data_IF_386295205551
#
_entry.id   IF_386295205551
#
_cell.length_a   1.000
_cell.length_b   1.000
_cell.length_c   1.000
_cell.angle_alpha   90.00
_cell.angle_beta   90.00
_cell.angle_gamma   90.00
#
_symmetry.space_group_name_H-M   'P 1'
#
loop_
_entity.id
_entity.type
_entity.pdbx_description
1 polymer ?
#
# COMPACT_ATOMS: atom_id res chain seq x y z
N UNK A 1 -25.97 7.85 13.77
CA UNK A 1 -24.80 8.86 13.00
C UNK A 1 -23.54 8.27 13.19
N UNK A 2 -23.23 7.54 11.88
CA UNK A 2 -22.02 6.43 12.04
C UNK A 2 -20.55 7.49 11.00
N UNK A 3 -20.01 8.26 12.26
CA UNK A 3 -19.09 8.60 11.16
C UNK A 3 -17.69 7.20 11.92
N UNK A 4 -17.79 5.96 11.30
CA UNK A 4 -17.34 5.05 11.68
C UNK A 4 -15.32 5.80 10.50
N UNK A 5 -14.13 5.62 11.70
CA UNK A 5 -12.81 5.85 11.15
C UNK A 5 -12.88 4.88 10.17
N UNK A 6 -11.28 5.45 8.98
CA UNK A 6 -11.29 4.43 7.77
C UNK A 6 -9.94 4.43 7.63
N UNK A 7 -9.27 3.47 7.57
CA UNK A 7 -7.75 3.13 7.31
C UNK A 7 -7.56 3.83 6.11
N UNK A 8 -6.44 4.29 5.31
CA UNK A 8 -6.43 4.24 3.97
C UNK A 8 -5.06 3.99 3.48
N UNK A 9 -5.02 3.58 1.94
CA UNK A 9 -3.80 3.82 1.25
C UNK A 9 -4.20 4.66 0.22
N UNK A 10 -3.62 5.76 0.03
CA UNK A 10 -3.40 6.57 -1.22
C UNK A 10 -2.30 6.81 -2.28
N UNK A 11 -2.73 6.71 -3.17
CA UNK A 11 -1.47 6.45 -4.58
C UNK A 11 -1.91 7.34 -5.88
N UNK A 12 -1.00 7.85 -5.99
CA UNK A 12 -1.24 8.86 -7.81
C UNK A 12 -0.18 8.06 -8.61
N UNK A 13 -1.31 7.28 -9.87
CA UNK A 13 -0.69 7.30 -10.75
C UNK A 13 0.18 8.00 -11.39
N UNK A 14 1.59 7.58 -11.73
CA UNK A 14 2.39 8.26 -12.83
C UNK A 14 2.87 7.86 -14.12
N UNK A 15 3.67 8.61 -15.12
CA UNK A 15 3.70 7.87 -16.39
C UNK A 15 4.16 6.42 -16.15
N UNK A 16 4.23 5.48 -17.51
CA UNK A 16 4.81 4.43 -17.47
C UNK A 16 4.20 3.34 -17.04
N UNK A 17 2.74 3.64 -16.33
CA UNK A 17 1.95 2.61 -15.26
C UNK A 17 2.80 2.19 -14.17
N UNK A 18 2.99 3.20 -13.29
CA UNK A 18 3.69 3.46 -12.10
C UNK A 18 2.39 4.05 -10.89
N UNK A 19 2.19 3.28 -10.11
CA UNK A 19 1.26 3.92 -9.05
C UNK A 19 2.25 4.34 -7.66
N UNK A 20 2.34 5.46 -7.36
CA UNK A 20 3.36 5.91 -6.09
C UNK A 20 2.18 5.99 -5.00
N UNK A 21 2.68 4.80 -4.28
CA UNK A 21 2.30 4.95 -3.13
C UNK A 21 2.59 5.67 -1.94
N UNK A 22 1.76 6.80 -1.52
CA UNK A 22 2.42 7.91 -1.01
C UNK A 22 1.72 8.15 0.02
N UNK A 23 0.79 7.52 0.73
CA UNK A 23 0.81 7.46 2.20
C UNK A 23 -0.34 6.75 2.79
N UNK A 24 0.12 6.03 3.90
CA UNK A 24 -0.91 5.04 4.64
C UNK A 24 -1.49 6.00 6.01
N UNK A 25 -2.76 5.76 6.11
CA UNK A 25 -3.10 5.90 7.55
C UNK A 25 -3.81 5.01 8.21
N UNK A 26 -3.80 4.68 9.56
CA UNK A 26 -4.81 3.62 10.03
C UNK A 26 -5.07 4.65 11.21
N UNK A 27 -6.35 4.73 11.74
CA UNK A 27 -6.91 5.58 12.81
C UNK A 27 -6.64 4.49 14.27
N UNK A 28 -6.50 5.99 15.19
CA UNK A 28 -6.00 5.05 16.41
C UNK A 28 -6.55 3.90 16.68
N UNK A 29 -8.01 4.09 16.71
CA UNK A 29 -9.13 2.61 17.09
C UNK A 29 -8.67 1.67 16.60
N UNK A 30 -7.97 1.72 14.96
CA UNK A 30 -7.64 0.20 14.27
C UNK A 30 -6.00 -0.13 14.45
N UNK A 31 -5.04 0.45 15.08
CA UNK A 31 -3.83 -0.09 15.15
C UNK A 31 -3.32 -0.92 16.09
N UNK A 32 -2.38 -1.72 15.73
CA UNK A 32 -2.10 -2.67 15.91
C UNK A 32 -2.60 -4.38 15.27
N UNK A 33 -3.98 -3.99 14.64
CA UNK A 33 -4.72 -4.94 14.43
C UNK A 33 -4.07 -5.30 12.76
N UNK A 34 -3.05 -4.83 12.11
CA UNK A 34 -2.43 -5.15 11.33
C UNK A 34 -3.21 -4.83 9.93
N UNK A 35 -4.07 -3.52 9.83
CA UNK A 35 -5.52 -2.63 8.78
C UNK A 35 -4.06 -2.42 7.64
N UNK A 36 -3.10 -1.65 7.70
CA UNK A 36 -2.47 -0.87 7.42
C UNK A 36 -1.63 -2.07 6.01
N UNK A 37 -0.69 -3.19 6.78
CA UNK A 37 -0.53 -4.70 5.78
C UNK A 37 -1.63 -5.17 4.88
N UNK A 38 -2.79 -4.98 5.73
CA UNK A 38 -3.93 -5.55 4.16
C UNK A 38 -4.15 -4.53 3.63
N UNK A 39 -4.12 -3.44 3.87
CA UNK A 39 -4.10 -2.01 2.62
C UNK A 39 -3.42 -2.19 1.65
N UNK A 40 -2.16 -2.41 2.23
CA UNK A 40 -0.65 -2.56 1.48
C UNK A 40 -1.06 -3.57 0.43
N UNK A 41 -0.92 -5.01 1.45
CA UNK A 41 -1.33 -5.73 0.04
C UNK A 41 -2.28 -6.22 -0.73
N UNK A 42 -3.54 -5.37 -0.46
CA UNK A 42 -4.41 -5.29 -1.52
C UNK A 42 -3.84 -3.90 -2.82
N UNK A 43 -3.34 -3.14 -2.67
CA UNK A 43 -2.85 -1.97 -3.29
C UNK A 43 -1.99 -3.24 -4.20
N UNK A 44 -0.86 -3.87 -3.53
CA UNK A 44 0.01 -4.80 -4.67
C UNK A 44 -0.75 -5.79 -5.53
N UNK A 45 -1.77 -6.22 -4.98
CA UNK A 45 -2.69 -7.44 -6.07
C UNK A 45 -3.33 -6.37 -6.80
N UNK A 46 -3.52 -5.34 -6.17
CA UNK A 46 -4.81 -4.37 -7.62
C UNK A 46 -3.54 -3.90 -8.54
N UNK A 47 -2.27 -3.79 -8.21
CA UNK A 47 -0.74 -3.29 -9.51
C UNK A 47 -1.02 -4.43 -9.75
N UNK A 48 -0.62 -6.10 -9.59
CA UNK A 48 -0.39 -6.99 -10.00
C UNK A 48 -1.46 -7.25 -11.13
N UNK A 49 -2.65 -7.03 -11.23
CA UNK A 49 -4.00 -7.54 -11.94
C UNK A 49 -4.27 -6.51 -12.80
N UNK A 50 -3.54 -5.57 -12.59
CA UNK A 50 -3.55 -4.27 -13.71
C UNK A 50 -2.32 -3.87 -14.44
N UNK A 51 -1.20 -4.57 -14.60
CA UNK A 51 0.26 -4.76 -15.15
C UNK A 51 0.89 -2.91 -14.63
N UNK A 52 0.81 -2.79 -13.21
CA UNK A 52 1.44 -1.71 -12.43
C UNK A 52 2.52 -2.31 -11.78
N UNK A 53 3.20 -0.72 -12.04
CA UNK A 53 4.38 -1.09 -11.15
C UNK A 53 4.49 -0.40 -9.81
N UNK A 54 4.80 -0.06 -9.01
CA UNK A 54 4.43 0.27 -7.56
C UNK A 54 6.38 1.10 -7.31
N UNK A 55 5.79 2.65 -6.82
CA UNK A 55 7.21 3.50 -6.25
C UNK A 55 6.42 3.29 -4.56
N UNK A 56 7.13 2.93 -4.10
CA UNK A 56 6.58 3.10 -2.11
C UNK A 56 6.92 4.39 -1.19
N UNK A 57 6.65 5.83 -2.22
CA UNK A 57 7.47 6.40 -1.37
C UNK A 57 6.92 6.81 0.11
N UNK A 58 5.67 5.94 0.50
CA UNK A 58 5.31 5.62 2.03
C UNK A 58 6.19 5.01 2.47
N UNK A 59 6.77 5.41 3.98
CA UNK A 59 7.75 4.88 4.31
C UNK A 59 7.24 3.50 5.00
N UNK A 60 5.71 3.51 5.00
CA UNK A 60 5.76 2.10 6.09
C UNK A 60 5.69 0.98 4.88
N UNK A 61 4.71 1.98 3.68
CA UNK A 61 5.12 0.62 2.57
C UNK A 61 6.41 0.72 2.13
N UNK A 62 7.47 1.16 1.99
CA UNK A 62 9.13 1.13 2.01
C UNK A 62 9.07 -0.12 3.05
N UNK A 63 8.84 -0.36 4.07
CA UNK A 63 9.26 -1.41 5.46
C UNK A 63 8.06 -2.40 5.09
N UNK A 64 7.44 -2.55 4.46
CA UNK A 64 6.44 -3.34 3.91
C UNK A 64 7.48 -4.14 2.88
N UNK A 65 7.83 -3.64 1.69
CA UNK A 65 8.77 -4.04 0.61
C UNK A 65 9.50 -4.99 1.50
N UNK A 66 10.25 -4.06 2.37
CA UNK A 66 11.70 -4.81 2.52
C UNK A 66 11.71 -5.99 3.49
N UNK A 67 10.54 -5.82 4.64
CA UNK A 67 10.55 -6.59 5.55
C UNK A 67 9.19 -7.93 5.54
N UNK A 68 8.10 -7.18 4.56
CA UNK A 68 7.21 -8.79 4.75
C UNK A 68 6.65 -8.66 3.19
N UNK A 69 7.15 -7.82 2.14
CA UNK A 69 6.53 -8.32 0.83
C UNK A 69 6.96 -9.64 0.29
N UNK A 70 6.24 -10.05 -0.55
CA UNK A 70 6.68 -12.13 -1.10
C UNK A 70 7.60 -11.67 -2.13
N UNK A 71 7.99 -12.57 -2.92
CA UNK A 71 9.18 -12.01 -4.17
C UNK A 71 8.24 -11.68 -5.09
N UNK A 72 7.34 -11.69 -4.97
CA UNK A 72 6.48 -11.64 -6.58
C UNK A 72 5.99 -9.82 -6.49
N UNK A 73 5.31 -9.48 -5.40
CA UNK A 73 5.31 -8.48 -4.70
C UNK A 73 6.65 -7.28 -4.62
N UNK A 74 7.89 -8.06 -4.20
CA UNK A 74 8.93 -7.32 -4.67
C UNK A 74 9.26 -6.77 -5.92
N UNK A 75 9.23 -7.86 -6.88
CA UNK A 75 9.06 -7.65 -8.31
C UNK A 75 8.25 -6.46 -8.76
N UNK A 76 7.30 -6.14 -8.29
CA UNK A 76 6.71 -4.78 -8.54
C UNK A 76 7.24 -3.62 -8.31
N UNK A 77 7.48 -3.60 -7.24
CA UNK A 77 8.58 -2.54 -6.70
C UNK A 77 9.43 -1.84 -7.65
N UNK A 78 9.30 -0.53 -7.38
CA UNK A 78 10.36 0.11 -8.40
C UNK A 78 11.04 1.86 -7.86
#
# INVERSE_FOLDING_TARGET
>A
SGTGSRAVLQYRELPNRVLDFEHTETPPDQQGKGVAKTLVKEGFKFAAENNYKIKPTCWYVAKYVDEMASDDERKLAV
#
